data_IF_618575013491
#
_entry.id   IF_618575013491
#
_cell.length_a   1.000
_cell.length_b   1.000
_cell.length_c   1.000
_cell.angle_alpha   90.00
_cell.angle_beta   90.00
_cell.angle_gamma   90.00
#
_symmetry.space_group_name_H-M   'P 1'
#
loop_
_entity.id
_entity.type
_entity.pdbx_description
1 polymer ?
#
# COMPACT_ATOMS: atom_id res chain seq x y z
N UNK A 1 -10.10 -9.36 -15.09
CA UNK A 1 -10.42 -8.73 -13.71
C UNK A 1 -9.82 -9.66 -12.42
N UNK A 2 -8.92 -9.15 -11.51
CA UNK A 2 -8.67 -10.29 -10.53
C UNK A 2 -8.92 -10.17 -9.28
N UNK A 3 -9.55 -11.42 -9.04
CA UNK A 3 -10.37 -11.81 -7.59
C UNK A 3 -9.31 -12.45 -6.88
N UNK A 4 -9.45 -12.33 -5.85
CA UNK A 4 -8.54 -13.29 -4.96
C UNK A 4 -9.86 -14.19 -3.85
N UNK A 5 -10.52 -15.47 -4.07
CA UNK A 5 -10.51 -16.41 -3.20
C UNK A 5 -10.16 -17.17 -1.58
N UNK A 6 -10.51 -16.85 -0.80
CA UNK A 6 -10.15 -17.19 0.56
C UNK A 6 -11.04 -18.45 0.69
N UNK A 7 -10.70 -19.54 0.39
CA UNK A 7 -11.43 -21.08 0.70
C UNK A 7 -10.89 -21.91 1.35
N UNK A 8 -12.31 -22.45 1.93
CA UNK A 8 -11.17 -23.88 2.77
C UNK A 8 -11.23 -24.84 1.97
N UNK A 9 -9.78 -25.66 1.80
CA UNK A 9 -9.87 -27.03 0.75
C UNK A 9 -10.08 -28.01 2.18
N UNK A 10 -10.82 -29.20 1.51
CA UNK A 10 -11.13 -30.84 2.24
C UNK A 10 -9.58 -31.12 1.97
N UNK A 11 -9.41 -31.60 3.46
CA UNK A 11 -7.55 -32.60 3.35
C UNK A 11 -8.09 -33.99 2.87
N UNK A 12 -7.87 -33.99 1.23
CA UNK A 12 -7.81 -35.36 0.38
C UNK A 12 -6.98 -34.68 -0.17
N UNK A 13 -6.43 -36.08 -1.08
CA UNK A 13 -5.47 -35.94 -2.55
C UNK A 13 -6.68 -35.32 -3.85
N UNK A 14 -6.17 -34.62 -4.20
CA UNK A 14 -6.79 -34.13 -5.40
C UNK A 14 -8.04 -32.91 -5.34
N UNK A 15 -7.72 -32.15 -3.99
CA UNK A 15 -8.59 -31.35 -3.61
C UNK A 15 -8.29 -30.02 -4.45
N UNK A 16 -7.03 -30.06 -4.33
CA UNK A 16 -6.80 -28.46 -5.46
C UNK A 16 -7.07 -28.67 -7.11
N UNK A 17 -7.10 -30.08 -7.23
CA UNK A 17 -6.88 -30.34 -8.77
C UNK A 17 -8.70 -30.02 -9.27
N UNK A 18 -9.77 -30.47 -8.12
CA UNK A 18 -11.17 -30.34 -8.22
C UNK A 18 -11.51 -28.52 -8.17
N UNK A 19 -10.97 -27.45 -7.44
CA UNK A 19 -11.09 -26.05 -7.40
C UNK A 19 -10.28 -25.67 -8.79
N UNK A 20 -9.00 -26.43 -9.24
CA UNK A 20 -8.27 -26.13 -10.82
C UNK A 20 -9.27 -26.11 -12.00
N UNK A 21 -9.82 -27.42 -11.93
CA UNK A 21 -10.92 -27.58 -12.54
C UNK A 21 -11.90 -26.43 -13.09
N UNK A 22 -12.28 -26.74 -12.01
CA UNK A 22 -13.53 -25.45 -11.84
C UNK A 22 -13.66 -23.98 -12.44
N UNK A 23 -11.82 -23.74 -12.22
CA UNK A 23 -11.96 -22.46 -12.21
C UNK A 23 -11.32 -22.82 -14.05
N UNK A 24 -10.65 -23.49 -14.43
CA UNK A 24 -10.41 -23.64 -15.84
C UNK A 24 -11.41 -23.57 -16.49
N UNK A 25 -12.40 -24.51 -16.32
CA UNK A 25 -14.12 -24.68 -16.49
C UNK A 25 -14.69 -23.03 -17.09
N UNK A 26 -14.69 -22.53 -16.38
CA UNK A 26 -15.41 -21.28 -16.33
C UNK A 26 -14.73 -20.02 -16.65
N UNK A 27 -13.53 -21.24 -17.64
CA UNK A 27 -12.57 -19.77 -18.14
C UNK A 27 -11.90 -18.95 -17.82
N UNK A 28 -11.59 -18.98 -16.31
CA UNK A 28 -10.53 -18.54 -15.49
C UNK A 28 -9.41 -19.01 -15.67
N UNK A 29 -8.09 -17.95 -15.37
CA UNK A 29 -6.87 -18.28 -15.40
C UNK A 29 -6.44 -17.79 -13.74
N UNK A 30 -5.66 -18.71 -13.14
CA UNK A 30 -5.19 -18.95 -11.80
C UNK A 30 -4.31 -18.16 -12.07
N UNK A 31 -3.87 -16.74 -11.20
CA UNK A 31 -2.59 -16.14 -11.51
C UNK A 31 -1.57 -16.50 -10.06
N UNK A 32 -2.62 -16.90 -8.85
CA UNK A 32 -1.70 -16.93 -7.59
C UNK A 32 -2.26 -17.93 -7.26
N UNK A 33 -1.57 -19.05 -6.30
CA UNK A 33 -2.24 -20.26 -5.31
C UNK A 33 -1.27 -19.84 -3.93
N UNK A 34 -2.10 -20.26 -2.78
CA UNK A 34 -1.06 -20.01 -1.90
C UNK A 34 -2.06 -20.93 -0.65
N UNK A 35 -1.52 -22.18 -0.15
CA UNK A 35 -1.80 -23.68 0.46
C UNK A 35 -0.38 -24.13 1.11
N UNK A 36 -0.95 -23.73 2.61
CA UNK A 36 0.00 -24.59 3.79
C UNK A 36 -0.50 -25.07 4.68
N UNK A 37 -0.34 -26.41 4.12
CA UNK A 37 -1.20 -27.30 5.52
C UNK A 37 -0.90 -27.78 7.27
N UNK A 38 0.55 -27.14 7.10
CA UNK A 38 1.36 -27.24 8.81
C UNK A 38 0.84 -26.25 9.25
N UNK A 39 0.25 -25.12 8.85
CA UNK A 39 0.11 -24.28 9.46
C UNK A 39 -1.96 -23.79 9.45
N UNK A 40 -2.29 -23.94 8.62
CA UNK A 40 -3.57 -24.09 8.34
C UNK A 40 -3.91 -24.68 7.45
N UNK A 41 -5.37 -25.66 8.38
CA UNK A 41 -5.53 -26.62 7.45
C UNK A 41 -6.50 -27.28 6.31
N UNK A 42 -6.64 -25.68 6.27
CA UNK A 42 -8.04 -25.28 5.75
C UNK A 42 -8.16 -24.12 4.75
N UNK A 43 -7.26 -23.40 4.91
CA UNK A 43 -7.19 -21.86 3.92
C UNK A 43 -6.80 -22.28 2.75
N UNK A 44 -7.12 -22.25 1.65
CA UNK A 44 -6.29 -22.19 0.53
C UNK A 44 -6.70 -20.94 0.07
N UNK A 45 -5.75 -19.84 -0.53
CA UNK A 45 -5.90 -18.57 -1.40
C UNK A 45 -5.70 -18.78 -2.86
N UNK A 46 -6.55 -18.39 -3.91
CA UNK A 46 -6.77 -18.43 -5.43
C UNK A 46 -6.98 -17.16 -5.57
N UNK A 47 -6.07 -16.41 -6.51
CA UNK A 47 -5.58 -15.36 -7.16
C UNK A 47 -6.00 -15.74 -8.86
N UNK A 48 -7.52 -15.57 -9.35
CA UNK A 48 -8.14 -15.79 -10.82
C UNK A 48 -7.76 -14.15 -11.78
N UNK A 49 -7.76 -14.73 -12.77
CA UNK A 49 -7.75 -13.65 -13.85
C UNK A 49 -8.69 -13.88 -14.36
N UNK A 50 -10.34 -13.55 -14.16
CA UNK A 50 -11.63 -13.69 -15.29
C UNK A 50 -12.20 -12.49 -15.37
N UNK A 51 -13.53 -12.47 -15.80
CA UNK A 51 -14.59 -11.87 -16.08
C UNK A 51 -15.46 -11.54 -15.17
N UNK A 52 -16.08 -10.07 -14.64
CA UNK A 52 -17.10 -10.46 -13.67
C UNK A 52 -18.13 -11.79 -13.64
N UNK A 53 -18.91 -11.95 -14.53
CA UNK A 53 -19.53 -13.39 -15.02
C UNK A 53 -19.31 -14.79 -14.30
N UNK A 54 -17.98 -15.13 -15.09
CA UNK A 54 -16.86 -15.83 -14.86
C UNK A 54 -16.42 -15.81 -13.41
N UNK A 55 -15.86 -14.83 -13.05
CA UNK A 55 -16.29 -14.87 -11.48
C UNK A 55 -17.23 -15.22 -10.45
N UNK A 56 -18.58 -14.61 -10.98
CA UNK A 56 -19.69 -15.01 -9.99
C UNK A 56 -20.23 -16.84 -10.19
N UNK A 57 -19.73 -17.67 -11.57
CA UNK A 57 -19.77 -19.15 -11.51
C UNK A 57 -19.06 -19.85 -10.53
N UNK A 58 -17.48 -19.39 -11.03
CA UNK A 58 -16.86 -19.80 -9.65
C UNK A 58 -16.95 -19.62 -8.68
N UNK A 59 -17.53 -18.90 -8.23
CA UNK A 59 -18.00 -18.34 -6.78
C UNK A 59 -19.11 -19.48 -6.43
N UNK A 60 -19.91 -19.73 -7.15
CA UNK A 60 -21.01 -20.69 -7.11
C UNK A 60 -20.47 -22.09 -6.88
N UNK A 61 -19.79 -22.62 -8.01
CA UNK A 61 -19.18 -23.96 -8.19
C UNK A 61 -18.33 -24.12 -7.46
N UNK A 62 -17.27 -23.31 -6.25
CA UNK A 62 -16.60 -23.42 -5.15
C UNK A 62 -17.21 -23.61 -4.03
N UNK A 63 -18.53 -22.84 -3.66
CA UNK A 63 -19.64 -23.18 -2.66
C UNK A 63 -19.87 -24.07 -2.84
N UNK A 64 -20.56 -24.95 -3.87
CA UNK A 64 -21.16 -26.21 -4.00
C UNK A 64 -20.21 -27.50 -3.91
N UNK A 65 -19.30 -27.41 -4.45
CA UNK A 65 -18.12 -27.86 -3.82
C UNK A 65 -17.58 -28.25 -2.13
N UNK A 66 -18.04 -27.24 -1.75
CA UNK A 66 -17.72 -28.10 0.05
C UNK A 66 -16.38 -27.75 0.35
N UNK A 67 -15.11 -26.75 0.01
CA UNK A 67 -14.38 -26.53 0.34
C UNK A 67 -14.50 -26.17 2.19
N UNK A 68 -14.96 -27.10 2.85
CA UNK A 68 -14.54 -27.07 4.45
C UNK A 68 -14.66 -28.88 4.77
N UNK A 69 -13.56 -29.05 5.80
CA UNK A 69 -13.62 -29.77 7.32
C UNK A 69 -12.40 -30.43 7.44
N UNK A 70 -11.79 -30.47 8.89
CA UNK A 70 -10.80 -30.47 9.69
C UNK A 70 -9.78 -31.94 9.48
N UNK A 71 -9.02 -32.00 9.61
CA UNK A 71 -7.72 -32.27 10.03
C UNK A 71 -7.15 -33.62 10.63
N UNK A 72 -5.99 -34.23 10.21
CA UNK A 72 -4.76 -34.12 11.44
C UNK A 72 -3.86 -35.00 11.14
N UNK A 73 -2.60 -34.74 11.51
CA UNK A 73 -0.87 -34.88 11.51
C UNK A 73 -0.01 -36.30 11.17
N UNK A 74 1.42 -35.61 10.91
CA UNK A 74 2.77 -36.51 11.07
C UNK A 74 3.44 -37.28 9.85
N UNK A 75 3.74 -36.25 8.72
CA UNK A 75 4.16 -37.18 7.55
C UNK A 75 5.26 -36.02 6.59
N UNK A 76 6.07 -36.67 6.17
CA UNK A 76 7.20 -35.92 5.24
C UNK A 76 7.03 -35.22 4.33
N UNK A 77 7.58 -34.07 3.93
CA UNK A 77 6.99 -33.31 2.89
C UNK A 77 8.52 -32.66 1.99
N UNK A 78 8.44 -33.39 0.68
CA UNK A 78 9.29 -33.43 -0.40
C UNK A 78 8.39 -31.73 -0.83
N UNK A 79 9.63 -31.26 -1.25
CA UNK A 79 9.29 -29.59 -1.95
C UNK A 79 10.01 -29.45 -3.04
N UNK A 80 9.34 -29.45 -3.67
CA UNK A 80 9.76 -29.07 -5.61
C UNK A 80 9.18 -27.85 -6.08
N UNK A 81 9.70 -27.19 -6.68
CA UNK A 81 9.62 -25.96 -7.89
C UNK A 81 9.10 -26.17 -9.26
N UNK A 82 7.99 -26.24 -9.97
CA UNK A 82 7.63 -26.59 -10.96
C UNK A 82 7.89 -25.08 -12.20
N UNK A 83 8.34 -25.25 -13.14
CA UNK A 83 8.26 -24.14 -14.43
C UNK A 83 6.87 -24.28 -15.14
N UNK A 84 6.07 -23.62 -15.08
CA UNK A 84 4.83 -24.12 -15.74
C UNK A 84 4.29 -22.75 -17.27
N UNK A 85 4.30 -23.32 -18.42
CA UNK A 85 3.63 -21.64 -19.15
C UNK A 85 2.30 -21.35 -18.66
N UNK A 86 2.44 -19.78 -18.82
CA UNK A 86 1.14 -18.93 -17.93
C UNK A 86 0.56 -19.17 -18.85
N UNK A 87 -0.85 -19.81 -18.34
CA UNK A 87 -2.43 -20.21 -19.09
C UNK A 87 -3.06 -21.02 -18.73
N UNK A 88 -4.38 -20.90 -18.76
CA UNK A 88 -5.38 -21.07 -18.04
C UNK A 88 -5.29 -22.79 -18.30
N UNK A 89 -5.34 -23.53 -17.01
CA UNK A 89 -5.10 -25.14 -16.85
C UNK A 89 -3.41 -25.65 -16.62
N UNK A 90 -2.37 -25.13 -17.19
CA UNK A 90 -1.11 -25.09 -17.42
C UNK A 90 -0.73 -26.46 -16.15
N UNK A 91 -1.31 -25.93 -14.74
CA UNK A 91 -0.84 -26.55 -13.71
C UNK A 91 -1.51 -28.05 -13.53
N UNK A 92 -2.82 -28.45 -14.45
CA UNK A 92 -3.84 -29.45 -14.14
C UNK A 92 -3.18 -30.89 -14.33
N UNK A 93 -2.36 -31.12 -15.65
CA UNK A 93 -1.67 -32.34 -15.65
C UNK A 93 -0.86 -32.63 -14.51
N UNK A 94 -0.24 -31.69 -13.93
CA UNK A 94 0.60 -32.01 -12.63
C UNK A 94 -0.25 -32.46 -11.74
N UNK A 95 -0.99 -32.01 -11.25
CA UNK A 95 -2.03 -32.03 -10.60
C UNK A 95 -2.74 -33.96 -10.23
N UNK A 96 -3.33 -34.06 -11.64
CA UNK A 96 -3.25 -35.49 -12.18
C UNK A 96 -2.68 -36.37 -11.74
N UNK A 97 -1.49 -36.55 -11.72
CA UNK A 97 -0.27 -36.93 -12.10
C UNK A 97 -0.29 -37.31 -10.39
N UNK A 98 -0.14 -36.16 -9.41
CA UNK A 98 -0.03 -35.95 -7.77
C UNK A 98 -1.51 -36.53 -7.52
N UNK A 99 -2.28 -36.96 -8.31
CA UNK A 99 -3.71 -37.22 -7.47
C UNK A 99 -3.88 -38.64 -7.90
N UNK A 100 -3.60 -39.22 -9.57
CA UNK A 100 -3.10 -40.44 -9.57
C UNK A 100 -1.85 -41.51 -8.51
N UNK A 101 -0.72 -40.54 -8.37
CA UNK A 101 -0.18 -40.97 -7.31
C UNK A 101 -0.45 -41.20 -5.23
N UNK A 102 -1.94 -40.64 -5.52
CA UNK A 102 -2.59 -40.54 -4.03
C UNK A 102 -1.31 -39.23 -3.14
N UNK A 103 -0.80 -38.54 -3.83
CA UNK A 103 0.12 -37.81 -2.96
C UNK A 103 -0.51 -36.19 -2.63
N UNK A 104 -1.23 -35.95 -1.36
CA UNK A 104 -1.08 -34.71 -0.83
C UNK A 104 -0.25 -34.01 -0.78
N UNK A 105 -1.00 -32.34 -1.10
CA UNK A 105 -0.08 -31.32 -1.20
C UNK A 105 -0.13 -30.30 0.48
N UNK A 106 0.98 -30.69 1.21
CA UNK A 106 1.11 -29.82 1.80
C UNK A 106 1.11 -28.29 2.25
N UNK A 107 1.58 -27.74 0.90
CA UNK A 107 1.89 -26.24 0.44
C UNK A 107 2.02 -26.27 -0.69
N UNK A 108 1.53 -25.03 -0.97
CA UNK A 108 1.54 -24.78 -2.48
C UNK A 108 1.23 -22.85 -2.67
N UNK A 109 2.48 -22.51 -3.42
CA UNK A 109 2.71 -21.58 -3.86
C UNK A 109 2.84 -20.72 -5.15
N UNK A 110 2.42 -19.80 -5.67
CA UNK A 110 2.38 -19.87 -7.30
C UNK A 110 2.20 -18.37 -7.26
N UNK A 111 2.59 -17.55 -8.20
CA UNK A 111 2.55 -16.03 -8.81
C UNK A 111 2.73 -16.01 -10.29
N UNK A 112 1.75 -15.13 -10.76
CA UNK A 112 1.55 -14.53 -12.22
C UNK A 112 3.16 -13.43 -12.43
N UNK A 113 4.17 -13.55 -12.79
CA UNK A 113 5.57 -12.88 -13.15
C UNK A 113 5.39 -12.13 -14.34
N UNK A 114 4.72 -12.01 -15.27
CA UNK A 114 4.31 -11.30 -16.57
C UNK A 114 5.56 -12.01 -17.83
N UNK A 115 6.68 -13.04 -17.25
CA UNK A 115 7.21 -13.48 -18.39
C UNK A 115 6.84 -14.97 -19.13
N UNK A 116 5.27 -14.96 -18.83
CA UNK A 116 4.59 -16.14 -19.82
C UNK A 116 5.22 -17.71 -19.43
N UNK A 117 5.82 -17.52 -18.29
CA UNK A 117 5.86 -18.61 -16.92
C UNK A 117 5.56 -18.51 -15.91
N UNK A 118 5.24 -19.49 -15.19
CA UNK A 118 4.54 -19.56 -13.97
C UNK A 118 5.65 -20.37 -13.05
N UNK A 119 5.80 -20.14 -11.97
CA UNK A 119 6.58 -20.89 -10.53
C UNK A 119 5.75 -20.91 -9.79
N UNK A 120 5.36 -22.59 -9.65
CA UNK A 120 4.73 -23.14 -8.34
C UNK A 120 5.78 -23.97 -8.02
N UNK A 121 6.09 -23.43 -6.36
CA UNK A 121 6.41 -24.27 -5.33
C UNK A 121 5.52 -24.97 -4.78
N UNK A 122 5.74 -26.19 -4.55
CA UNK A 122 4.75 -27.20 -3.75
C UNK A 122 5.29 -28.25 -2.85
N UNK A 123 4.56 -28.25 -1.61
CA UNK A 123 5.37 -29.19 -0.95
C UNK A 123 4.44 -30.25 -1.07
N UNK A 124 5.15 -30.87 -1.03
CA UNK A 124 4.38 -32.77 -1.28
C UNK A 124 4.23 -33.88 0.02
N UNK A 125 3.10 -34.09 0.35
CA UNK A 125 2.98 -34.99 0.89
C UNK A 125 3.39 -36.49 1.13
N UNK A 126 4.66 -37.36 1.63
CA UNK A 126 5.26 -38.15 0.50
C UNK A 126 4.96 -39.72 1.84
N UNK A 127 3.90 -40.59 1.79
CA UNK A 127 3.99 -41.67 2.66
C UNK A 127 4.85 -42.76 2.32
N UNK A 128 4.70 -43.20 1.22
CA UNK A 128 5.77 -43.94 0.71
C UNK A 128 7.34 -43.46 -0.21
N UNK A 129 8.07 -43.26 0.37
CA UNK A 129 9.73 -42.84 -0.64
C UNK A 129 9.97 -44.28 -1.71
N UNK A 130 9.58 -44.99 -2.04
CA UNK A 130 9.96 -45.57 -3.17
C UNK A 130 9.03 -44.82 -4.37
N UNK A 131 7.92 -44.07 -4.04
CA UNK A 131 7.64 -43.82 -5.35
C UNK A 131 7.71 -42.49 -5.71
N UNK A 132 8.54 -41.69 -5.06
CA UNK A 132 8.64 -40.40 -5.11
C UNK A 132 10.01 -40.21 -6.58
N UNK A 133 10.60 -41.10 -7.20
CA UNK A 133 11.30 -41.45 -8.15
C UNK A 133 10.15 -41.40 -9.65
N UNK A 134 9.51 -42.24 -9.21
CA UNK A 134 8.18 -42.01 -10.24
C UNK A 134 6.98 -41.00 -10.77
N UNK A 135 6.69 -40.44 -9.70
CA UNK A 135 6.66 -39.47 -9.13
C UNK A 135 7.04 -38.21 -9.98
N UNK A 136 8.27 -38.23 -9.48
CA UNK A 136 9.30 -37.38 -10.16
C UNK A 136 9.29 -37.39 -11.88
N UNK A 137 9.87 -38.34 -12.12
CA UNK A 137 9.94 -38.96 -13.77
C UNK A 137 8.65 -38.51 -14.70
N UNK A 138 7.48 -38.81 -13.90
CA UNK A 138 6.23 -38.65 -14.44
C UNK A 138 5.53 -37.10 -14.33
N UNK A 139 6.38 -35.82 -13.88
CA UNK A 139 6.06 -34.77 -13.55
C UNK A 139 7.44 -34.06 -14.53
N UNK A 140 8.03 -34.40 -14.15
CA UNK A 140 9.38 -34.17 -15.55
C UNK A 140 9.30 -34.52 -17.13
N UNK A 141 8.01 -34.89 -17.88
CA UNK A 141 7.88 -35.05 -18.90
C UNK A 141 6.69 -34.08 -19.08
N UNK A 142 6.30 -33.23 -17.97
CA UNK A 142 5.04 -32.39 -18.50
C UNK A 142 5.64 -31.09 -18.01
N UNK A 143 6.32 -30.74 -17.35
CA UNK A 143 7.19 -29.48 -17.20
C UNK A 143 8.71 -29.67 -16.50
N UNK A 144 9.19 -28.40 -16.42
CA UNK A 144 10.57 -28.63 -15.75
C UNK A 144 10.58 -28.58 -14.19
N UNK A 145 11.13 -29.42 -13.56
CA UNK A 145 11.23 -29.12 -12.19
C UNK A 145 12.34 -29.94 -11.49
N UNK A 146 12.32 -29.10 -10.15
CA UNK A 146 13.30 -28.66 -9.07
C UNK A 146 13.07 -29.20 -8.39
N UNK A 147 14.08 -29.63 -7.19
CA UNK A 147 13.65 -30.33 -6.20
C UNK A 147 14.83 -29.33 -5.10
N UNK A 148 14.13 -28.76 -3.96
CA UNK A 148 14.35 -27.91 -3.37
C UNK A 148 14.89 -29.43 -1.79
N UNK A 149 16.50 -28.98 -1.78
CA UNK A 149 17.00 -30.03 -0.36
C UNK A 149 16.84 -28.72 0.51
N UNK A 150 15.80 -29.46 1.18
CA UNK A 150 15.68 -28.61 2.68
C UNK A 150 16.21 -29.62 3.59
N UNK A 151 17.64 -29.22 4.65
CA UNK A 151 17.26 -29.06 5.78
C UNK A 151 16.07 -29.26 6.45
N UNK A 152 15.74 -29.94 7.08
CA UNK A 152 14.61 -29.64 8.10
C UNK A 152 15.08 -29.08 9.23
N UNK A 153 14.89 -27.79 9.34
CA UNK A 153 14.66 -26.92 10.44
C UNK A 153 14.42 -25.44 9.70
N UNK A 154 13.44 -24.70 10.71
CA UNK A 154 12.98 -23.59 10.99
C UNK A 154 12.67 -22.54 9.57
N UNK A 155 12.57 -23.37 8.43
CA UNK A 155 12.18 -21.72 7.47
C UNK A 155 10.65 -22.29 6.56
N UNK A 156 10.05 -23.20 6.64
CA UNK A 156 9.01 -23.67 5.86
C UNK A 156 7.77 -24.12 6.57
N UNK A 157 7.79 -23.40 7.81
CA UNK A 157 6.66 -23.43 8.96
C UNK A 157 6.26 -22.00 8.66
N UNK A 158 6.92 -21.26 7.69
CA UNK A 158 6.92 -19.55 8.11
C UNK A 158 6.11 -18.61 7.59
N UNK A 159 5.46 -18.92 6.19
CA UNK A 159 4.68 -18.15 4.86
C UNK A 159 3.38 -18.26 5.87
N UNK A 160 2.63 -19.33 5.81
CA UNK A 160 1.40 -18.90 6.07
C UNK A 160 0.85 -19.10 8.02
N UNK A 161 1.74 -19.85 8.77
CA UNK A 161 1.56 -19.14 10.04
C UNK A 161 1.77 -17.58 10.07
N UNK A 162 2.37 -17.36 9.54
CA UNK A 162 3.05 -15.94 9.69
C UNK A 162 2.57 -14.54 9.37
N UNK A 163 1.68 -15.05 7.99
CA UNK A 163 1.01 -13.64 7.89
C UNK A 163 -0.81 -14.15 8.58
N UNK A 164 -0.86 -15.16 9.03
CA UNK A 164 -2.01 -15.23 9.20
C UNK A 164 -1.77 -14.91 10.96
N UNK A 165 -0.93 -15.57 11.38
CA UNK A 165 -0.38 -14.65 12.48
C UNK A 165 -0.04 -13.07 12.61
N UNK A 166 0.16 -12.88 12.07
CA UNK A 166 0.30 -11.14 11.67
C UNK A 166 -0.81 -10.44 10.97
N UNK A 167 -1.71 -11.03 10.51
CA UNK A 167 -3.20 -10.89 10.44
C UNK A 167 -3.37 -10.30 11.97
N UNK A 168 -3.88 -11.28 12.82
CA UNK A 168 -4.27 -11.75 14.03
C UNK A 168 -4.10 -10.66 14.79
N UNK A 169 -2.45 -10.37 14.74
CA UNK A 169 -1.54 -9.15 15.59
C UNK A 169 -2.05 -8.04 15.31
N UNK A 170 -2.49 -7.86 13.95
CA UNK A 170 -2.87 -6.56 12.87
C UNK A 170 -4.19 -6.00 13.86
N UNK A 171 -4.90 -7.10 13.82
CA UNK A 171 -6.85 -7.23 14.38
C UNK A 171 -6.71 -6.44 16.06
N UNK A 172 -5.55 -6.92 16.63
CA UNK A 172 -5.53 -6.74 18.13
C UNK A 172 -4.91 -5.36 18.30
N UNK A 173 -4.04 -5.32 17.81
CA UNK A 173 -3.08 -3.65 17.49
C UNK A 173 -4.23 -2.88 17.36
N UNK A 174 -4.56 -2.74 16.35
CA UNK A 174 -5.59 -1.91 15.24
C UNK A 174 -7.44 -1.66 15.91
N UNK A 175 -7.84 -2.79 16.60
CA UNK A 175 -8.87 -3.67 16.83
C UNK A 175 -10.39 -3.46 15.37
N UNK A 176 -9.45 -4.07 14.56
CA UNK A 176 -9.97 -4.46 13.17
C UNK A 176 -11.29 -5.10 13.20
N UNK A 177 -12.36 -4.80 12.61
CA UNK A 177 -13.42 -5.60 11.77
C UNK A 177 -12.81 -6.93 11.00
N UNK A 178 -13.55 -8.25 11.24
CA UNK A 178 -13.44 -9.52 10.59
C UNK A 178 -13.22 -9.39 8.70
N UNK A 179 -13.79 -8.23 8.25
CA UNK A 179 -13.42 -7.70 7.07
C UNK A 179 -12.27 -6.87 6.79
N UNK A 180 -11.83 -6.25 7.67
CA UNK A 180 -10.34 -5.68 7.64
C UNK A 180 -9.35 -6.55 8.08
N UNK A 181 -9.50 -7.45 8.83
CA UNK A 181 -8.79 -8.45 9.13
C UNK A 181 -8.27 -9.40 7.90
N UNK A 182 -9.44 -9.66 7.01
CA UNK A 182 -9.66 -10.68 5.92
C UNK A 182 -8.71 -9.68 4.41
N UNK A 183 -8.92 -8.29 4.73
CA UNK A 183 -8.17 -7.93 3.89
C UNK A 183 -6.98 -7.80 4.04
N UNK A 184 -6.01 -7.42 5.20
CA UNK A 184 -4.91 -7.69 5.98
C UNK A 184 -4.11 -8.96 5.50
N UNK A 185 -4.85 -10.06 5.71
CA UNK A 185 -3.92 -11.69 5.61
C UNK A 185 -3.92 -11.72 3.62
N UNK A 186 -5.25 -11.12 3.45
CA UNK A 186 -4.84 -11.28 1.75
C UNK A 186 -3.31 -10.18 1.17
N UNK A 187 -3.36 -9.12 1.59
CA UNK A 187 -2.48 -8.27 1.44
C UNK A 187 -1.12 -9.14 1.79
N UNK A 188 -0.99 -9.26 2.94
CA UNK A 188 0.16 -9.66 3.57
C UNK A 188 0.62 -11.11 3.05
N UNK A 189 -0.35 -11.90 2.33
CA UNK A 189 -0.02 -13.10 1.72
C UNK A 189 0.95 -12.45 0.57
N UNK A 190 -0.23 -11.56 -0.86
CA UNK A 190 0.67 -10.92 -1.78
C UNK A 190 1.86 -10.37 -1.08
N UNK A 191 2.25 -9.63 -0.37
CA UNK A 191 3.93 -8.98 -0.03
C UNK A 191 4.52 -10.42 0.53
N UNK A 192 4.15 -11.26 1.12
CA UNK A 192 5.00 -12.44 1.69
C UNK A 192 5.73 -12.99 0.08
N UNK A 193 4.61 -13.31 -0.83
CA UNK A 193 5.39 -13.72 -2.10
C UNK A 193 5.80 -12.89 -2.89
N UNK A 194 5.85 -11.67 -2.97
CA UNK A 194 6.48 -10.47 -3.28
C UNK A 194 7.93 -10.31 -3.19
N UNK A 195 8.25 -10.41 -1.71
CA UNK A 195 9.59 -10.42 -0.80
C UNK A 195 10.51 -12.06 -1.22
N UNK A 196 9.67 -12.92 -0.96
CA UNK A 196 10.16 -14.38 -1.62
C UNK A 196 10.87 -14.28 -3.03
N UNK A 197 10.17 -13.63 -3.92
CA UNK A 197 10.52 -13.71 -5.28
C UNK A 197 11.62 -12.33 -5.51
N UNK A 198 11.72 -12.08 -4.76
CA UNK A 198 13.13 -10.90 -4.73
C UNK A 198 14.03 -11.01 -3.71
N UNK A 199 13.98 -12.51 -2.97
CA UNK A 199 14.85 -12.17 -2.55
C UNK A 199 15.05 -11.60 -1.25
N UNK A 200 13.87 -11.05 -0.26
CA UNK A 200 13.90 -9.84 0.54
C UNK A 200 13.28 -10.39 1.61
N UNK A 201 14.12 -9.21 2.70
CA UNK A 201 14.02 -10.14 4.30
C UNK A 201 12.76 -10.16 4.76
N UNK A 202 11.22 -10.63 4.34
CA UNK A 202 10.01 -11.05 5.14
C UNK A 202 9.91 -10.56 6.23
N UNK A 203 10.04 -11.11 7.43
CA UNK A 203 10.33 -11.01 8.73
C UNK A 203 10.42 -9.32 9.18
N UNK A 204 11.57 -8.51 8.49
CA UNK A 204 12.04 -7.30 8.92
C UNK A 204 10.92 -6.28 7.98
N UNK A 205 10.47 -6.73 6.86
CA UNK A 205 9.38 -5.80 6.40
C UNK A 205 8.24 -5.58 7.18
N UNK A 206 8.01 -6.89 7.43
CA UNK A 206 6.69 -6.89 8.54
C UNK A 206 6.75 -6.49 9.66
N UNK A 207 7.95 -6.66 10.16
CA UNK A 207 8.01 -6.35 11.74
C UNK A 207 8.25 -4.65 11.33
N UNK A 208 8.35 -4.15 10.38
CA UNK A 208 8.21 -2.89 10.24
C UNK A 208 7.22 -2.22 10.00
N UNK A 209 6.32 -2.95 9.31
CA UNK A 209 4.74 -2.69 9.20
C UNK A 209 3.78 -3.02 10.32
N UNK A 210 4.23 -3.82 11.19
CA UNK A 210 3.96 -3.88 12.40
C UNK A 210 3.92 -2.62 13.38
N UNK A 211 5.79 -2.37 13.43
CA UNK A 211 5.52 -1.39 14.47
C UNK A 211 5.03 0.37 13.82
N UNK A 212 4.93 0.56 12.31
CA UNK A 212 3.88 1.43 12.04
C UNK A 212 2.33 1.68 12.87
N UNK A 213 1.88 -0.03 12.62
CA UNK A 213 0.65 -0.14 13.75
C UNK A 213 0.32 0.74 14.88
N UNK A 214 1.60 -0.13 15.70
CA UNK A 214 2.39 0.22 16.69
C UNK A 214 1.98 1.45 17.05
N UNK A 215 3.06 2.20 16.76
CA UNK A 215 3.04 3.22 16.53
C UNK A 215 2.02 4.53 16.77
N UNK A 216 1.17 3.98 15.29
CA UNK A 216 -0.07 5.21 14.98
C UNK A 216 -0.81 4.75 16.44
N UNK A 217 -1.13 3.63 17.33
CA UNK A 217 -1.98 3.03 18.55
C UNK A 217 -1.26 3.99 19.64
N UNK A 218 -0.17 4.04 19.86
CA UNK A 218 0.63 4.17 20.88
C UNK A 218 0.57 6.19 20.73
N UNK A 219 0.68 7.01 19.66
CA UNK A 219 0.58 8.47 19.54
C UNK A 219 -1.24 8.97 19.45
N UNK A 220 -2.08 7.98 20.01
CA UNK A 220 -3.36 8.21 20.05
C UNK A 220 -4.13 8.99 21.30
N UNK A 221 -5.05 9.68 21.31
CA UNK A 221 -5.97 9.91 22.01
C UNK A 221 -5.36 10.96 23.18
N UNK A 222 -4.76 10.85 24.04
CA UNK A 222 -3.98 11.51 25.60
C UNK A 222 -2.49 11.21 24.95
N UNK A 223 -2.26 10.74 24.14
CA UNK A 223 -0.72 10.42 23.94
C UNK A 223 -0.40 11.00 22.43
N UNK A 224 -1.44 11.82 21.90
CA UNK A 224 -1.26 12.31 20.40
C UNK A 224 -0.55 13.90 21.05
N UNK A 225 0.23 14.17 20.89
CA UNK A 225 1.69 15.02 20.91
C UNK A 225 2.20 15.73 19.42
N UNK A 226 0.98 16.16 18.90
CA UNK A 226 1.51 17.30 17.35
C UNK A 226 2.14 18.44 18.00
N UNK A 227 3.24 18.66 17.40
CA UNK A 227 3.56 20.30 17.53
C UNK A 227 3.32 20.98 16.99
N UNK A 228 2.71 22.56 17.09
CA UNK A 228 2.00 23.53 16.53
C UNK A 228 3.03 24.59 16.64
N UNK A 229 3.47 25.70 15.92
CA UNK A 229 3.88 26.67 15.57
C UNK A 229 3.48 27.62 14.98
N UNK A 230 3.06 29.34 15.09
CA UNK A 230 2.44 29.68 14.34
C UNK A 230 3.08 30.59 14.03
N UNK A 231 3.30 31.72 12.63
CA UNK A 231 4.01 32.67 11.91
C UNK A 231 3.19 33.93 11.50
N UNK A 232 3.63 35.28 12.10
CA UNK A 232 2.43 36.03 11.55
C UNK A 232 3.41 36.29 9.65
N UNK A 233 2.45 36.01 8.42
CA UNK A 233 2.81 36.35 7.27
C UNK A 233 2.98 37.50 6.34
N UNK A 234 1.77 38.15 6.93
CA UNK A 234 1.47 39.86 6.77
C UNK A 234 0.36 40.18 7.69
N UNK A 235 0.01 41.49 7.46
CA UNK A 235 -1.20 42.07 8.64
C UNK A 235 -2.12 41.40 7.93
N UNK A 236 -2.73 40.90 9.24
CA UNK A 236 -3.75 39.97 9.24
C UNK A 236 -3.78 38.69 8.88
N UNK A 237 -2.65 38.05 8.31
CA UNK A 237 -2.71 36.63 7.92
C UNK A 237 -1.34 36.03 8.46
N UNK A 238 -1.65 34.51 9.64
CA UNK A 238 -0.93 34.07 9.99
C UNK A 238 -1.16 32.33 9.50
N UNK A 239 0.22 31.73 10.13
CA UNK A 239 0.26 30.59 9.23
C UNK A 239 0.40 29.73 10.67
N UNK A 240 -0.10 29.21 10.64
CA UNK A 240 -0.36 28.00 11.68
C UNK A 240 0.16 26.54 11.30
N UNK A 241 1.47 25.84 11.60
CA UNK A 241 1.99 24.48 11.31
C UNK A 241 1.06 24.12 12.21
N UNK A 242 0.63 22.65 12.02
CA UNK A 242 0.73 21.17 12.86
C UNK A 242 1.25 20.33 12.52
N UNK A 243 2.44 19.90 13.38
CA UNK A 243 3.31 18.65 12.97
C UNK A 243 2.90 17.53 13.91
N UNK A 244 2.15 16.88 13.32
CA UNK A 244 1.66 15.72 13.83
C UNK A 244 2.84 14.38 14.50
N UNK A 245 2.61 13.46 15.48
CA UNK A 245 3.65 12.68 15.45
C UNK A 245 3.91 11.98 14.31
N UNK A 246 3.08 11.17 13.26
CA UNK A 246 3.84 10.64 12.43
C UNK A 246 2.46 11.33 11.25
N UNK A 247 2.98 11.16 9.48
CA UNK A 247 1.87 11.58 8.47
C UNK A 247 2.19 13.09 8.82
N UNK A 248 2.00 13.88 7.61
CA UNK A 248 2.04 14.83 6.88
C UNK A 248 1.91 15.85 7.76
N UNK A 249 2.63 16.91 7.61
CA UNK A 249 1.94 18.43 8.05
C UNK A 249 0.60 18.32 7.93
N UNK A 250 0.08 19.52 8.27
CA UNK A 250 -1.40 20.17 8.02
C UNK A 250 -0.60 21.51 8.47
N UNK A 251 -0.82 22.46 7.61
CA UNK A 251 -0.33 24.04 7.30
C UNK A 251 -2.15 25.20 7.82
N UNK A 252 -2.51 25.77 8.40
CA UNK A 252 -3.65 26.67 8.27
C UNK A 252 -2.88 27.83 8.61
N UNK A 253 -3.51 28.48 7.08
CA UNK A 253 -3.83 29.99 6.60
C UNK A 253 -5.00 30.44 7.28
N UNK A 254 -5.23 31.87 8.41
CA UNK A 254 -6.39 32.28 8.79
C UNK A 254 -6.15 33.98 8.37
N UNK A 255 -6.95 34.29 7.83
CA UNK A 255 -7.22 35.81 7.34
C UNK A 255 -8.47 36.20 7.63
N UNK A 256 -9.10 37.36 8.47
CA UNK A 256 -10.21 37.56 8.33
C UNK A 256 -10.98 36.43 9.11
N UNK A 257 -10.73 35.85 10.02
CA UNK A 257 -11.65 34.83 9.80
C UNK A 257 -12.20 33.37 8.85
N UNK A 258 -11.62 33.79 7.68
CA UNK A 258 -11.28 32.60 6.81
C UNK A 258 -10.15 31.81 7.05
N UNK A 259 -10.33 30.41 6.63
CA UNK A 259 -9.44 29.37 6.73
C UNK A 259 -9.13 28.79 5.47
N UNK A 260 -7.95 28.05 5.31
CA UNK A 260 -7.67 27.80 4.37
C UNK A 260 -6.60 26.60 4.75
N UNK A 261 -6.51 25.16 4.75
CA UNK A 261 -5.59 24.06 5.21
C UNK A 261 -4.68 23.95 3.87
N UNK A 262 -3.35 23.55 3.73
CA UNK A 262 -2.64 23.10 2.99
C UNK A 262 -2.50 21.58 3.41
N UNK A 263 -2.37 20.70 3.01
CA UNK A 263 -2.29 18.90 3.64
C UNK A 263 -3.31 18.64 4.49
N UNK A 264 -3.55 17.58 5.24
CA UNK A 264 -4.60 16.86 6.34
C UNK A 264 -4.26 16.12 7.17
N UNK A 265 -3.15 15.08 7.02
CA UNK A 265 -2.56 14.27 7.92
C UNK A 265 -3.45 12.84 7.76
N UNK A 266 -2.84 11.82 8.90
CA UNK A 266 -3.49 10.74 8.24
C UNK A 266 -4.83 10.71 8.73
N UNK A 267 -6.13 10.15 8.64
CA UNK A 267 -7.32 9.66 8.72
C UNK A 267 -7.22 8.83 10.44
N UNK A 268 -6.75 7.87 11.01
CA UNK A 268 -6.21 7.16 12.35
C UNK A 268 -6.24 8.47 13.41
N UNK A 269 -6.08 9.51 12.98
CA UNK A 269 -5.72 11.10 14.02
C UNK A 269 -6.86 11.86 14.18
N UNK A 270 -8.08 11.77 13.33
CA UNK A 270 -9.11 12.23 12.89
C UNK A 270 -9.48 13.07 14.48
N UNK A 271 -10.16 12.48 15.49
CA UNK A 271 -9.97 13.22 16.64
C UNK A 271 -9.44 13.55 17.64
N UNK A 272 -8.05 13.56 16.78
CA UNK A 272 -6.70 14.88 17.74
C UNK A 272 -6.70 15.50 17.14
N UNK A 273 -6.81 15.77 15.88
CA UNK A 273 -6.79 16.33 14.64
C UNK A 273 -7.54 17.61 14.94
N UNK A 274 -8.70 16.85 15.28
CA UNK A 274 -10.60 17.74 15.26
C UNK A 274 -10.72 18.81 16.29
N UNK A 275 -9.79 18.07 17.56
CA UNK A 275 -9.96 18.79 18.54
C UNK A 275 -8.91 19.70 18.92
N UNK A 276 -7.71 19.68 18.08
CA UNK A 276 -6.75 20.75 18.19
C UNK A 276 -7.25 21.47 17.60
N UNK A 277 -7.60 21.24 16.25
CA UNK A 277 -8.42 22.48 14.94
C UNK A 277 -9.50 23.23 15.72
N UNK A 278 -10.40 22.53 16.54
CA UNK A 278 -11.34 23.52 17.13
C UNK A 278 -10.67 24.20 18.21
N UNK A 279 -9.44 23.95 19.15
CA UNK A 279 -8.59 24.61 20.13
C UNK A 279 -7.94 25.22 19.20
N UNK A 280 -7.58 25.51 18.39
CA UNK A 280 -6.84 26.81 17.90
C UNK A 280 -7.88 27.47 17.25
N UNK A 281 -8.74 27.00 16.36
CA UNK A 281 -9.81 28.07 15.57
C UNK A 281 -11.05 27.40 16.23
N UNK A 282 -11.28 28.40 17.23
CA UNK A 282 -12.57 28.35 17.51
C UNK A 282 -14.00 28.04 16.60
N UNK A 283 -14.83 27.47 16.74
CA UNK A 283 -16.25 27.12 16.05
C UNK A 283 -15.30 26.39 14.22
N UNK A 284 -14.09 25.71 14.42
CA UNK A 284 -13.57 24.97 13.10
C UNK A 284 -14.41 24.21 12.44
N UNK A 285 -14.95 23.62 13.06
CA UNK A 285 -16.36 22.70 12.60
C UNK A 285 -17.71 23.44 11.71
N UNK A 286 -17.64 24.47 12.10
CA UNK A 286 -19.12 25.63 11.54
C UNK A 286 -18.44 26.20 10.63
N UNK A 287 -17.36 26.39 10.25
CA UNK A 287 -16.66 27.39 9.41
C UNK A 287 -16.42 26.71 8.24
N UNK A 288 -16.88 27.84 6.84
CA UNK A 288 -16.20 27.21 5.30
C UNK A 288 -14.94 26.61 5.53
N UNK A 289 -14.58 26.10 4.86
CA UNK A 289 -12.71 25.64 4.65
C UNK A 289 -12.73 24.48 3.29
N UNK A 290 -12.12 25.00 3.31
CA UNK A 290 -10.92 24.40 2.17
C UNK A 290 -9.83 24.14 2.10
N UNK A 291 -9.24 22.49 1.43
CA UNK A 291 -8.07 22.78 2.00
C UNK A 291 -7.52 22.14 -0.21
N UNK A 292 -6.12 22.36 0.73
CA UNK A 292 -5.41 22.40 -1.02
C UNK A 292 -4.33 21.37 -0.77
N UNK A 293 -3.98 19.97 -1.78
CA UNK A 293 -3.57 18.93 -1.56
C UNK A 293 -2.37 19.14 -2.32
N UNK A 294 -1.10 18.33 -1.82
CA UNK A 294 0.01 18.60 -2.36
C UNK A 294 0.33 17.44 -3.41
N UNK A 295 -0.18 16.21 -2.91
CA UNK A 295 -0.23 14.73 -3.28
C UNK A 295 -1.32 13.90 -2.60
N UNK A 296 -1.60 12.75 -3.30
CA UNK A 296 -2.94 11.86 -2.98
C UNK A 296 -2.12 10.65 -1.86
N UNK A 297 -1.02 11.16 -1.48
CA UNK A 297 -0.43 9.67 -0.67
C UNK A 297 -1.36 9.91 0.54
N UNK A 298 -1.92 8.69 1.76
CA UNK A 298 -2.98 8.47 2.71
C UNK A 298 -2.53 9.66 3.88
N UNK A 299 -1.20 10.12 4.26
CA UNK A 299 -1.04 10.94 5.20
C UNK A 299 -1.08 12.11 4.75
N UNK A 300 -1.39 12.74 3.50
CA UNK A 300 -1.63 14.15 2.84
C UNK A 300 -2.92 14.34 3.01
N UNK A 301 -3.75 13.17 2.62
CA UNK A 301 -5.23 13.33 2.52
C UNK A 301 -5.99 12.31 3.33
N UNK A 302 -5.86 11.94 4.27
CA UNK A 302 -6.25 11.49 5.08
C UNK A 302 -7.94 12.67 5.78
N UNK A 303 -7.56 13.34 5.91
CA UNK A 303 -8.76 14.10 6.55
C UNK A 303 -9.49 14.85 6.04
N UNK A 304 -9.59 14.53 4.89
CA UNK A 304 -10.36 15.42 3.54
C UNK A 304 -11.84 15.36 3.85
N UNK A 305 -12.38 14.65 4.59
CA UNK A 305 -13.92 14.42 4.64
C UNK A 305 -14.07 15.48 6.13
N UNK A 306 -13.14 16.48 6.67
CA UNK A 306 -13.47 17.37 7.55
C UNK A 306 -13.71 18.98 6.44
N UNK A 307 -13.67 18.75 4.78
CA UNK A 307 -13.41 19.94 4.72
C UNK A 307 -14.39 19.80 3.92
N UNK A 308 -14.75 21.33 2.91
CA UNK A 308 -16.27 21.01 2.01
C UNK A 308 -15.52 20.84 0.58
N UNK A 309 -14.75 21.43 0.54
CA UNK A 309 -13.53 21.72 -0.76
C UNK A 309 -12.47 21.22 -0.42
N UNK A 310 -12.01 20.29 -1.74
CA UNK A 310 -10.64 19.63 -1.68
C UNK A 310 -9.71 20.08 -3.45
N UNK A 311 -9.25 21.40 -2.98
CA UNK A 311 -8.24 21.67 -4.85
C UNK A 311 -7.01 21.02 -4.69
N UNK A 312 -6.91 20.13 -5.83
CA UNK A 312 -5.43 19.38 -6.37
C UNK A 312 -4.83 19.17 -7.81
N UNK A 313 -3.98 19.11 -7.97
CA UNK A 313 -3.77 18.62 -9.63
C UNK A 313 -4.59 17.69 -10.29
N UNK A 314 -4.92 17.93 -11.57
CA UNK A 314 -5.69 16.93 -12.13
C UNK A 314 -5.37 15.54 -11.78
N UNK A 315 -3.98 15.31 -12.00
CA UNK A 315 -3.44 14.01 -11.92
C UNK A 315 -3.97 12.79 -10.37
N UNK A 316 -3.88 14.22 -9.65
CA UNK A 316 -4.42 13.99 -7.92
C UNK A 316 -5.85 13.75 -7.56
N UNK A 317 -6.15 14.13 -8.31
CA UNK A 317 -7.66 14.32 -8.76
C UNK A 317 -8.15 12.91 -9.61
N UNK A 318 -6.96 12.39 -10.27
CA UNK A 318 -7.60 11.38 -11.15
C UNK A 318 -7.05 9.67 -10.33
N UNK A 319 -6.27 10.04 -9.33
CA UNK A 319 -5.74 9.18 -8.82
C UNK A 319 -7.04 8.91 -7.53
N UNK A 320 -8.24 9.48 -6.55
CA UNK A 320 -8.64 9.60 -6.12
C UNK A 320 -9.73 8.87 -6.99
N UNK A 321 -10.12 9.46 -8.24
CA UNK A 321 -11.32 8.58 -9.04
C UNK A 321 -11.63 7.51 -9.47
N UNK A 322 -9.85 6.63 -9.60
CA UNK A 322 -9.22 5.49 -9.59
C UNK A 322 -9.84 4.74 -8.51
N UNK A 323 -9.57 5.38 -6.96
CA UNK A 323 -9.93 4.82 -5.78
C UNK A 323 -11.28 4.80 -5.48
N UNK A 324 -12.00 5.97 -5.93
CA UNK A 324 -13.43 5.51 -5.90
C UNK A 324 -14.15 4.46 -6.53
N UNK A 325 -13.73 4.32 -8.07
CA UNK A 325 -14.33 3.21 -8.60
C UNK A 325 -13.89 1.59 -8.37
N UNK A 326 -13.12 1.68 -7.15
CA UNK A 326 -12.31 0.24 -6.54
C UNK A 326 -11.21 0.01 -7.83
N UNK A 327 -10.40 1.15 -8.13
CA UNK A 327 -9.14 0.48 -9.50
C UNK A 327 -7.99 1.04 -8.36
N UNK A 328 -6.95 0.32 -8.84
CA UNK A 328 -5.88 0.59 -8.02
C UNK A 328 -5.22 1.63 -8.93
N UNK A 329 -5.04 2.90 -7.66
CA UNK A 329 -4.18 4.30 -7.70
C UNK A 329 -2.93 4.18 -8.14
N UNK A 330 -2.48 5.17 -8.72
CA UNK A 330 -1.15 5.42 -9.01
C UNK A 330 -0.02 4.60 -8.67
N UNK A 331 0.20 4.46 -7.42
CA UNK A 331 1.53 3.81 -6.79
C UNK A 331 0.93 1.98 -6.39
N UNK A 332 -0.74 2.05 -6.64
CA UNK A 332 -0.77 0.74 -6.62
C UNK A 332 -0.75 0.09 -7.81
N UNK A 333 -0.58 0.95 -9.29
CA UNK A 333 -0.34 0.10 -10.19
C UNK A 333 0.78 -0.28 -9.97
N UNK A 334 1.98 0.04 -9.57
CA UNK A 334 3.21 -0.78 -9.05
C UNK A 334 3.03 -1.86 -8.37
N UNK A 335 2.61 -3.24 -9.13
CA UNK A 335 2.72 -4.45 -8.26
C UNK A 335 3.41 -4.50 -6.30
N UNK A 336 4.60 -3.79 -7.08
CA UNK A 336 5.26 -4.11 -6.20
C UNK A 336 4.88 -3.43 -4.82
N UNK A 337 4.49 -2.15 -5.08
CA UNK A 337 3.74 -1.26 -3.73
C UNK A 337 2.42 -1.60 -3.19
N UNK A 338 1.74 -1.98 -4.72
CA UNK A 338 0.06 -2.06 -4.40
C UNK A 338 0.26 -2.92 -3.05
N UNK A 339 0.61 -4.07 -2.42
CA UNK A 339 0.09 -4.39 -1.74
C UNK A 339 0.29 -3.96 -0.11
N UNK A 340 1.68 -3.35 0.10
CA UNK A 340 1.72 -2.03 1.06
C UNK A 340 1.13 -1.20 1.13
N UNK A 341 1.03 -0.21 -0.09
CA UNK A 341 -0.23 0.75 -0.24
C UNK A 341 -1.63 -0.15 0.72
N UNK A 342 -2.08 -1.24 0.16
CA UNK A 342 -3.45 -1.13 0.75
C UNK A 342 -3.30 -1.62 2.78
N UNK A 343 -2.31 -2.27 2.64
CA UNK A 343 -1.77 -2.45 4.06
C UNK A 343 -2.05 -0.69 4.87
N UNK A 344 -1.18 -0.04 4.68
CA UNK A 344 -1.01 1.53 5.01
C UNK A 344 -2.32 2.25 5.14
N UNK A 345 -3.30 1.79 3.92
CA UNK A 345 -4.35 2.58 4.07
C UNK A 345 -5.68 1.72 5.10
N UNK A 346 -5.37 0.40 5.55
CA UNK A 346 -5.75 0.16 6.72
C UNK A 346 -5.45 0.28 7.92
N UNK A 347 -4.19 0.46 8.47
CA UNK A 347 -3.57 1.21 9.18
C UNK A 347 -3.46 2.59 9.81
N UNK A 348 -3.42 3.21 8.77
CA UNK A 348 -4.32 4.86 8.72
C UNK A 348 -5.63 5.14 8.74
N UNK A 349 -6.47 3.99 8.50
CA UNK A 349 -8.02 4.07 8.73
C UNK A 349 -8.49 4.86 7.35
N UNK A 350 -7.70 5.28 6.60
CA UNK A 350 -7.56 5.47 5.22
C UNK A 350 -9.20 5.46 4.07
N UNK A 351 -9.71 6.16 3.78
CA UNK A 351 -11.30 5.73 2.66
C UNK A 351 -10.67 7.21 2.00
N UNK A 352 -10.99 6.82 0.36
CA UNK A 352 -11.32 7.69 -0.32
C UNK A 352 -11.86 8.73 -0.44
N UNK A 353 -11.78 9.41 -0.66
CA UNK A 353 -12.87 11.40 -0.53
C UNK A 353 -13.64 11.06 -1.35
N UNK A 354 -15.06 11.86 -0.90
CA UNK A 354 -16.14 12.22 -1.73
C UNK A 354 -15.36 13.16 -3.08
N UNK A 355 -15.96 12.69 -4.25
CA UNK A 355 -15.11 13.16 -5.67
C UNK A 355 -15.82 14.01 -5.96
N UNK A 356 -17.35 14.86 -5.34
CA UNK A 356 -18.30 16.05 -5.21
C UNK A 356 -17.34 17.01 -4.78
N UNK A 357 -16.83 17.23 -3.59
CA UNK A 357 -16.09 17.81 -3.39
C UNK A 357 -14.55 18.49 -3.72
N UNK A 358 -13.91 17.07 -4.24
CA UNK A 358 -13.01 17.58 -4.87
C UNK A 358 -12.51 18.65 -6.48
N UNK A 359 -11.81 19.39 -6.41
CA UNK A 359 -11.78 20.07 -7.59
C UNK A 359 -10.38 20.08 -8.15
N UNK A 360 -10.41 19.75 -9.69
CA UNK A 360 -9.18 19.96 -10.77
C UNK A 360 -8.74 21.56 -10.61
N UNK A 361 -7.31 21.52 -10.56
CA UNK A 361 -6.68 23.87 -10.51
C UNK A 361 -6.58 23.42 -11.73
N UNK A 362 -5.84 22.36 -12.48
CA UNK A 362 -5.19 22.38 -13.30
C UNK A 362 -4.30 20.92 -13.97
N UNK A 363 -3.73 21.30 -15.01
CA UNK A 363 -3.06 19.93 -15.22
C UNK A 363 -1.56 20.28 -15.74
N UNK A 364 -0.81 18.85 -15.74
CA UNK A 364 0.91 19.33 -16.54
C UNK A 364 0.59 19.38 -17.69
N UNK A 365 1.46 20.13 -18.88
CA UNK A 365 0.96 20.13 -20.26
C UNK A 365 2.10 19.94 -20.91
N UNK A 366 3.64 19.77 -20.16
CA UNK A 366 4.92 20.00 -20.96
C UNK A 366 5.68 18.99 -19.89
N UNK A 367 6.74 18.76 -20.22
CA UNK A 367 7.48 17.59 -19.48
C UNK A 367 8.47 18.30 -18.85
N UNK A 368 8.48 19.56 -18.18
CA UNK A 368 9.38 20.47 -17.11
C UNK A 368 9.45 19.86 -16.12
N UNK A 369 10.30 20.08 -14.99
CA UNK A 369 10.65 19.51 -13.91
C UNK A 369 9.11 19.72 -12.70
N UNK A 370 8.90 20.95 -12.83
CA UNK A 370 8.28 21.66 -12.47
C UNK A 370 7.31 22.75 -13.31
N UNK A 371 5.59 22.27 -13.73
CA UNK A 371 4.94 22.94 -14.63
C UNK A 371 3.96 23.55 -13.94
N UNK A 372 3.53 25.08 -14.09
CA UNK A 372 2.47 25.39 -13.54
C UNK A 372 1.56 24.84 -14.49
N UNK A 373 0.33 24.84 -13.07
CA UNK A 373 -0.81 24.25 -13.92
C UNK A 373 -2.26 25.20 -13.77
N UNK A 374 -1.88 25.97 -12.95
CA UNK A 374 -2.97 27.26 -12.54
C UNK A 374 -3.09 27.81 -11.05
N UNK A 375 -3.71 28.65 -10.39
CA UNK A 375 -3.59 29.45 -9.22
C UNK A 375 -5.25 29.62 -8.94
N UNK A 376 -4.70 29.95 -7.18
CA UNK A 376 -6.45 30.24 -6.56
C UNK A 376 -5.71 31.28 -5.76
N UNK A 377 -6.58 31.83 -5.09
CA UNK A 377 -6.84 33.23 -4.33
C UNK A 377 -6.86 32.79 -2.93
N UNK A 378 -6.55 33.20 -1.43
CA UNK A 378 -7.13 33.56 -0.51
C UNK A 378 -6.48 34.67 0.34
N UNK A 379 -7.68 35.29 0.68
CA UNK A 379 -7.65 36.98 0.40
C UNK A 379 -7.01 37.54 -0.69
N UNK A 380 -6.10 38.54 -0.33
CA UNK A 380 -5.21 39.27 -1.48
C UNK A 380 -4.42 38.50 -2.31
N UNK A 381 -3.76 37.22 -1.45
CA UNK A 381 -2.83 36.68 -2.22
C UNK A 381 -2.77 35.79 -2.92
N UNK A 382 -2.59 35.94 -4.20
CA UNK A 382 -2.08 34.43 -5.10
C UNK A 382 -1.51 33.53 -4.97
N UNK A 383 -1.82 32.51 -5.18
CA UNK A 383 -0.96 31.20 -4.73
C UNK A 383 -0.89 30.10 -6.42
N UNK A 384 -0.06 30.05 -6.78
CA UNK A 384 0.45 29.27 -7.85
C UNK A 384 0.73 28.36 -7.58
N UNK A 385 0.41 27.29 -8.37
CA UNK A 385 0.24 25.70 -8.13
C UNK A 385 1.04 25.40 -9.32
N UNK A 386 2.25 24.44 -8.86
CA UNK A 386 3.32 23.71 -9.90
C UNK A 386 3.32 22.16 -9.51
N UNK A 387 2.76 21.24 -10.33
CA UNK A 387 2.64 20.11 -11.06
C UNK A 387 4.57 19.87 -11.18
N UNK A 388 4.70 18.91 -10.40
CA UNK A 388 6.56 17.91 -10.40
C UNK A 388 5.98 17.05 -11.92
N UNK A 389 7.49 16.48 -11.55
CA UNK A 389 7.75 15.29 -12.69
C UNK A 389 6.91 13.89 -12.32
N UNK A 390 6.64 13.96 -11.24
CA UNK A 390 5.98 12.44 -10.71
C UNK A 390 7.25 11.86 -10.09
N UNK A 391 7.79 12.97 -9.56
CA UNK A 391 9.22 11.71 -8.93
C UNK A 391 8.86 11.19 -7.58
N UNK A 392 8.25 11.99 -6.43
CA UNK A 392 7.87 10.88 -5.38
C UNK A 392 6.69 10.55 -5.34
N UNK A 393 5.11 11.21 -6.35
CA UNK A 393 4.15 10.19 -6.55
C UNK A 393 3.70 11.30 -7.66
N UNK A 394 2.92 10.38 -8.95
CA UNK A 394 2.36 11.44 -9.55
C UNK A 394 1.32 12.40 -9.72
N UNK A 395 1.60 13.42 -10.05
CA UNK A 395 0.32 14.52 -9.36
C UNK A 395 0.69 15.64 -8.42
N UNK A 396 2.07 15.11 -7.81
CA UNK A 396 2.53 15.96 -6.70
C UNK A 396 2.68 17.48 -6.87
N UNK A 397 2.77 18.24 -6.29
CA UNK A 397 2.40 19.41 -6.69
C UNK A 397 2.84 20.39 -5.11
N UNK A 398 3.83 21.70 -5.80
CA UNK A 398 4.51 22.74 -5.09
C UNK A 398 3.11 23.83 -5.14
N UNK A 399 3.18 24.34 -3.94
CA UNK A 399 1.81 25.63 -3.93
C UNK A 399 3.00 26.90 -3.74
N UNK A 400 2.70 28.18 -4.33
CA UNK A 400 4.16 29.16 -4.51
C UNK A 400 3.20 30.20 -3.91
N UNK A 401 3.25 31.16 -3.11
CA UNK A 401 2.79 32.83 -2.88
C UNK A 401 4.06 33.63 -3.31
N UNK A 402 4.37 34.11 -4.33
CA UNK A 402 5.77 34.66 -4.27
C UNK A 402 5.88 36.35 -3.60
N UNK A 403 4.59 36.70 -3.63
CA UNK A 403 4.58 38.24 -3.13
C UNK A 403 4.93 37.76 -0.87
N UNK A 404 4.28 36.86 -0.79
CA UNK A 404 4.72 35.91 0.89
C UNK A 404 6.40 35.39 0.59
N UNK A 405 6.83 35.43 -0.16
CA UNK A 405 8.09 34.54 -0.41
C UNK A 405 7.89 33.33 0.57
N UNK A 406 6.49 32.16 0.20
CA UNK A 406 5.86 31.29 0.92
C UNK A 406 5.60 30.27 -0.09
N UNK A 407 5.99 28.83 -0.04
CA UNK A 407 5.95 27.89 -0.21
C UNK A 407 5.39 26.90 0.45
N UNK A 408 4.55 25.83 -0.01
CA UNK A 408 4.37 24.41 0.45
C UNK A 408 4.44 23.09 -0.60
N UNK A 409 5.56 22.60 -0.21
CA UNK A 409 6.85 21.53 -0.81
C UNK A 409 6.25 19.96 -1.12
N UNK A 410 5.14 19.60 -0.57
CA UNK A 410 4.65 18.45 -0.33
C UNK A 410 5.83 17.66 0.02
N UNK A 411 6.04 16.76 -0.25
CA UNK A 411 6.79 15.55 -0.28
C UNK A 411 8.28 15.97 -1.20
N UNK A 412 7.86 16.84 -2.27
CA UNK A 412 9.14 17.09 -3.40
C UNK A 412 10.26 17.53 -2.27
N UNK A 413 10.30 17.73 -1.67
CA UNK A 413 11.23 18.53 -0.21
C UNK A 413 10.77 18.26 1.14
N UNK A 414 11.05 17.56 1.90
CA UNK A 414 10.87 17.28 3.22
C UNK A 414 12.53 17.33 3.65
N UNK A 415 12.04 18.54 5.17
CA UNK A 415 12.81 18.78 6.19
C UNK A 415 13.39 17.94 7.05
N UNK A 416 14.10 16.83 6.87
CA UNK A 416 14.47 15.48 7.85
C UNK A 416 15.09 16.79 9.09
N UNK A 417 16.21 17.37 9.00
CA UNK A 417 16.20 17.98 10.21
C UNK A 417 15.71 18.43 10.92
N UNK A 418 14.30 18.92 10.73
CA UNK A 418 13.68 19.36 11.21
C UNK A 418 12.06 18.63 11.85
N UNK A 419 12.52 17.52 11.84
CA UNK A 419 11.66 16.05 12.35
C UNK A 419 11.85 16.24 13.97
N UNK A 420 10.49 16.37 14.56
CA UNK A 420 10.35 15.25 15.63
C UNK A 420 10.97 14.55 16.52
N UNK A 421 11.43 14.11 17.61
CA UNK A 421 11.55 12.84 18.19
C UNK A 421 10.85 11.98 17.33
N UNK A 422 9.48 12.03 17.82
CA UNK A 422 8.60 11.00 16.98
C UNK A 422 8.73 10.95 15.62
N UNK A 423 8.80 11.68 14.91
CA UNK A 423 8.69 11.93 13.76
C UNK A 423 9.78 11.31 12.61
N UNK A 424 11.08 11.42 13.31
CA UNK A 424 12.63 10.56 13.76
C UNK A 424 12.39 9.10 13.64
N UNK A 425 12.00 8.91 14.80
CA UNK A 425 10.96 7.17 15.06
C UNK A 425 10.25 6.53 14.18
N UNK A 426 9.62 7.53 13.87
CA UNK A 426 8.52 6.88 13.00
C UNK A 426 9.56 6.91 11.19
N UNK A 427 10.01 8.00 10.95
CA UNK A 427 10.97 7.87 9.74
C UNK A 427 11.39 6.74 9.75
N UNK A 428 12.20 6.15 10.64
CA UNK A 428 13.40 5.17 10.47
C UNK A 428 12.50 4.02 10.33
N UNK A 429 11.29 4.01 10.23
CA UNK A 429 10.69 2.47 9.44
C UNK A 429 10.33 2.60 8.25
N UNK A 430 10.71 3.54 7.90
CA UNK A 430 9.98 3.85 5.93
C UNK A 430 11.22 3.73 5.22
N UNK A 431 12.65 3.22 6.00
CA UNK A 431 13.26 2.85 4.36
C UNK A 431 13.24 1.35 3.88
N UNK A 432 11.95 0.51 4.32
CA UNK A 432 12.21 -0.62 4.81
C UNK A 432 10.74 -1.40 3.77
N UNK A 433 10.38 -0.22 3.42
CA UNK A 433 8.83 -0.58 2.46
C UNK A 433 9.70 -0.78 0.93
N UNK A 434 9.85 -2.06 0.83
CA UNK A 434 9.66 -2.56 -0.54
C UNK A 434 11.01 -1.86 -1.35
N UNK A 435 10.69 -0.54 -1.69
CA UNK A 435 11.34 0.36 -2.73
C UNK A 435 11.64 1.84 -1.45
N UNK A 436 12.08 2.90 -2.46
CA UNK A 436 11.95 3.94 -1.08
C UNK A 436 10.80 4.34 -1.83
N UNK A 437 10.40 5.71 -0.78
CA UNK A 437 9.44 6.68 -1.04
C UNK A 437 8.95 7.31 -2.33
N UNK A 438 10.10 7.69 -3.33
CA UNK A 438 10.10 8.33 -4.39
C UNK A 438 9.55 7.11 -5.25
N UNK A 439 8.56 7.00 -6.18
CA UNK A 439 8.31 6.27 -7.42
C UNK A 439 9.62 6.51 -8.63
N UNK A 440 9.72 7.55 -8.31
CA UNK A 440 11.37 7.70 -9.01
C UNK A 440 12.41 8.42 -8.80
N UNK A 441 13.31 7.80 -8.29
CA UNK A 441 14.37 8.61 -7.59
C UNK A 441 14.63 9.93 -8.42
N UNK A 442 15.12 9.34 -9.34
CA UNK A 442 15.97 10.51 -10.61
C UNK A 442 14.89 11.71 -10.40
N UNK A 443 13.63 12.01 -10.81
CA UNK A 443 13.15 12.70 -11.13
C UNK A 443 12.73 13.72 -9.79
N UNK A 444 12.56 12.71 -8.67
CA UNK A 444 12.05 13.73 -7.19
C UNK A 444 13.31 14.28 -7.03
N UNK A 445 14.94 14.15 -6.90
CA UNK A 445 16.14 14.67 -7.01
C UNK A 445 16.05 16.11 -8.08
N UNK A 446 16.00 15.77 -9.51
CA UNK A 446 15.47 17.37 -10.23
C UNK A 446 14.19 17.77 -9.94
N UNK A 447 13.34 17.84 -9.66
CA UNK A 447 12.21 18.64 -9.28
C UNK A 447 13.04 19.16 -8.18
N UNK A 448 13.77 18.63 -6.90
CA UNK A 448 13.99 19.31 -5.02
C UNK A 448 14.78 20.21 -5.62
N UNK A 449 16.41 19.86 -6.36
CA UNK A 449 17.24 20.56 -7.24
C UNK A 449 16.64 22.16 -7.66
N UNK A 450 16.18 21.96 -8.74
CA UNK A 450 15.01 22.77 -9.23
C UNK A 450 14.52 24.17 -8.34
N UNK A 451 13.78 23.14 -7.46
CA UNK A 451 13.03 23.82 -6.47
C UNK A 451 14.09 24.72 -5.68
N UNK A 452 14.31 24.04 -4.65
CA UNK A 452 15.78 24.43 -3.94
C UNK A 452 16.66 26.25 -4.72
N UNK A 453 16.82 25.91 -6.10
CA UNK A 453 17.48 27.04 -6.51
C UNK A 453 16.49 28.43 -7.04
N UNK A 454 15.30 27.73 -7.67
CA UNK A 454 14.20 28.87 -8.28
C UNK A 454 13.82 29.86 -7.44
N UNK A 455 13.34 29.00 -5.34
CA UNK A 455 12.67 29.89 -4.49
C UNK A 455 13.48 29.64 -3.47
N UNK A 456 15.27 29.88 -3.46
CA UNK A 456 16.09 29.98 -2.07
C UNK A 456 15.46 31.19 -1.48
N UNK A 457 15.73 31.03 -0.11
CA UNK A 457 15.39 32.07 0.69
C UNK A 457 14.08 32.16 0.98
N UNK A 458 13.20 31.37 0.30
CA UNK A 458 11.46 31.59 0.50
C UNK A 458 11.61 30.50 2.05
N UNK A 459 10.52 30.81 2.90
CA UNK A 459 9.78 30.32 3.72
C UNK A 459 9.34 28.91 3.14
N UNK A 460 9.84 27.62 3.34
CA UNK A 460 9.18 26.31 2.80
C UNK A 460 8.38 25.77 4.48
N UNK A 461 7.23 25.30 3.75
CA UNK A 461 6.46 24.34 4.54
C UNK A 461 6.18 23.02 3.97
N UNK A 462 7.26 22.59 4.25
CA UNK A 462 7.44 21.11 3.98
C UNK A 462 6.16 19.88 4.26
N UNK A 463 6.11 18.73 3.26
CA UNK A 463 5.00 17.44 3.86
C UNK A 463 5.19 17.05 5.14
N UNK A 464 6.66 17.23 5.51
CA UNK A 464 7.34 16.43 6.79
C UNK A 464 8.49 17.45 7.47
N UNK A 465 8.79 17.48 8.97
CA UNK A 465 9.51 18.19 8.95
C UNK A 465 9.32 19.75 9.41
N UNK A 466 9.72 20.65 10.08
CA UNK A 466 9.32 21.55 10.72
C UNK A 466 10.03 23.08 9.50
N UNK A 467 8.93 23.90 9.43
CA UNK A 467 9.30 25.17 8.54
C UNK A 467 10.37 25.61 8.77
N UNK A 468 11.68 25.49 6.92
CA UNK A 468 12.15 25.91 7.12
C UNK A 468 12.82 27.66 6.28
N UNK A 469 13.88 27.90 5.70
CA UNK A 469 13.80 28.48 4.92
C UNK A 469 14.93 28.09 3.57
N UNK A 470 14.45 27.98 2.69
CA UNK A 470 15.50 27.14 1.86
C UNK A 470 16.61 27.79 1.48
N UNK A 471 17.77 27.16 1.78
CA UNK A 471 18.95 27.20 1.49
C UNK A 471 19.72 28.29 0.25
N UNK A 472 19.92 29.71 0.86
CA UNK A 472 20.46 30.49 -0.45
C UNK A 472 21.70 29.69 -1.11
N UNK A 473 21.76 30.02 -2.56
CA UNK A 473 22.79 29.49 -4.00
C UNK A 473 24.07 30.22 -3.01
N UNK A 474 24.58 28.34 -2.28
CA UNK A 474 26.29 28.53 -2.25
C UNK A 474 26.93 29.77 -3.32
N UNK A 475 27.54 30.76 -3.25
CA UNK A 475 28.33 31.41 -3.78
C UNK A 475 28.91 30.44 -4.40
N UNK A 476 29.50 29.94 -5.47
CA UNK A 476 30.82 29.06 -6.07
C UNK A 476 31.68 29.99 -5.81
N UNK A 477 32.56 29.71 -4.36
CA UNK A 477 34.11 30.37 -4.22
C UNK A 477 35.33 29.94 -5.56
#
# INVERSE_FOLDING_TARGET
MRKTYVTRMPDKAGAFLLASRIIAACGGNIARVNYNRAVDTHTLFIEVSATAAQHAEIARQLSECGYLTELEDGKRILMIVLTLPDHPGAVTPVLEVLSRHRVNISYISSQENGTGVQHFKMGLLIENTGEIKRLIDEISRICEISILNYEVTDRLLDGTVFYITFANEMREILSLSQAQTNAVLIQANKLMQLLDEQDKPALKTFDYIRRFAQFVVEHRGAAFNAQVSTVRLADGLMLTAIEPPCGSNTYVLEYHGELLCVDCGFACYREEMLRLLEGLFPRFSLRAKEVWLTHADVDHAGLLSLFDRACMSRDCYENFALEGRGKANFREQNPLHAPYCALSKVISGYAPPDMERCVAVGEKRDDAPLSYIGSRSFGPWKFDFYQGSGGHVRGETVIVCEKLQLLFSGDIYVNIKGYSPDQQAFNRLAPFLMTGVDSDPAKARECRVLLTERYAGYLCCPGHGSQCRLPEPTAQK
#
